data_IF_293100855894
#
_entry.id   IF_293100855894
#
_cell.length_a   1.000
_cell.length_b   1.000
_cell.length_c   1.000
_cell.angle_alpha   90.00
_cell.angle_beta   90.00
_cell.angle_gamma   90.00
#
_symmetry.space_group_name_H-M   'P 1'
#
loop_
_entity.id
_entity.type
_entity.pdbx_description
1 polymer ?
#
# COMPACT_ATOMS: atom_id res chain seq x y z
N UNK A 1 5.27 4.20 -65.70
CA UNK A 1 4.97 5.01 -64.73
C UNK A 1 4.34 5.51 -63.60
N UNK A 2 3.00 4.75 -63.38
CA UNK A 2 1.89 4.61 -62.15
C UNK A 2 2.02 3.76 -61.00
N UNK A 3 3.18 2.74 -61.29
CA UNK A 3 3.43 1.67 -59.89
C UNK A 3 4.60 2.44 -59.34
N UNK A 4 5.47 3.36 -59.77
CA UNK A 4 6.32 3.63 -59.04
C UNK A 4 5.78 4.97 -58.03
N UNK A 5 4.86 5.50 -58.64
CA UNK A 5 3.87 6.76 -57.76
C UNK A 5 3.28 5.76 -56.62
N UNK A 6 2.53 4.92 -56.81
CA UNK A 6 1.76 4.40 -55.38
C UNK A 6 3.07 3.40 -54.43
N UNK A 7 4.37 3.07 -55.07
CA UNK A 7 4.92 2.52 -54.14
C UNK A 7 5.97 3.53 -53.10
N UNK A 8 5.35 5.23 -53.98
CA UNK A 8 6.49 5.89 -53.24
C UNK A 8 5.52 6.66 -52.01
N UNK A 9 4.05 6.68 -52.25
CA UNK A 9 3.26 7.30 -51.85
C UNK A 9 3.12 5.99 -50.47
N UNK A 10 3.05 4.64 -50.59
CA UNK A 10 2.64 3.97 -49.75
C UNK A 10 4.01 4.45 -48.45
N UNK A 11 5.04 3.85 -49.08
CA UNK A 11 6.78 4.08 -47.95
C UNK A 11 6.61 5.20 -47.06
N UNK A 12 5.83 6.59 -48.27
CA UNK A 12 5.74 7.58 -47.61
C UNK A 12 4.74 8.25 -46.35
N UNK A 13 4.10 7.26 -46.38
CA UNK A 13 2.58 7.35 -45.75
C UNK A 13 3.01 5.89 -44.25
N UNK A 14 3.50 5.11 -44.45
CA UNK A 14 3.72 3.78 -43.57
C UNK A 14 5.15 4.84 -42.44
N UNK A 15 5.64 5.06 -42.99
CA UNK A 15 7.02 5.96 -42.44
C UNK A 15 6.81 7.06 -41.42
N UNK A 16 5.55 7.99 -41.48
CA UNK A 16 4.73 8.63 -40.85
C UNK A 16 4.32 8.27 -39.37
N UNK A 17 3.32 6.78 -39.44
CA UNK A 17 2.38 6.54 -38.65
C UNK A 17 3.42 5.71 -37.73
N UNK A 18 4.54 5.03 -38.30
CA UNK A 18 5.21 4.26 -37.55
C UNK A 18 6.22 5.01 -36.29
N UNK A 19 7.19 6.40 -37.40
CA UNK A 19 7.57 7.36 -36.22
C UNK A 19 6.63 7.72 -35.34
N UNK A 20 5.58 8.21 -35.27
CA UNK A 20 4.26 8.57 -34.25
C UNK A 20 4.12 7.55 -33.19
N UNK A 21 3.76 6.61 -33.80
CA UNK A 21 3.93 5.53 -32.57
C UNK A 21 4.88 5.36 -32.02
N UNK A 22 6.03 5.55 -32.46
CA UNK A 22 7.32 5.74 -31.68
C UNK A 22 7.74 6.19 -30.46
N UNK A 23 6.97 7.64 -30.82
CA UNK A 23 7.13 9.26 -30.41
C UNK A 23 6.09 8.73 -29.25
N UNK A 24 4.85 8.45 -29.43
CA UNK A 24 3.52 7.88 -28.19
C UNK A 24 3.92 7.27 -27.31
N UNK A 25 4.72 6.42 -28.02
CA UNK A 25 5.32 5.24 -26.87
C UNK A 25 6.67 5.68 -25.68
N UNK A 26 7.76 6.47 -26.51
CA UNK A 26 8.63 7.08 -25.34
C UNK A 26 8.14 8.17 -24.57
N UNK A 27 7.10 8.58 -25.25
CA UNK A 27 6.27 10.19 -24.34
C UNK A 27 5.07 9.25 -23.59
N UNK A 28 5.00 8.49 -23.82
CA UNK A 28 3.76 7.49 -22.68
C UNK A 28 4.47 7.01 -21.53
N UNK A 29 6.30 6.51 -21.91
CA UNK A 29 7.08 6.33 -20.96
C UNK A 29 7.47 7.62 -19.56
N UNK A 30 8.08 8.69 -20.74
CA UNK A 30 8.13 9.61 -20.30
C UNK A 30 7.26 10.58 -19.14
N UNK A 31 6.30 10.31 -19.22
CA UNK A 31 4.94 10.78 -19.19
C UNK A 31 4.45 9.97 -17.71
N UNK A 32 4.48 8.64 -17.72
CA UNK A 32 4.54 7.94 -16.49
C UNK A 32 5.75 8.22 -15.24
N UNK A 33 6.66 8.74 -15.79
CA UNK A 33 7.64 9.12 -14.95
C UNK A 33 7.51 10.43 -14.30
N UNK A 34 7.06 11.63 -15.23
CA UNK A 34 6.73 13.01 -14.76
C UNK A 34 5.28 13.25 -14.29
N UNK A 35 4.33 12.37 -14.39
CA UNK A 35 2.90 12.35 -14.27
C UNK A 35 2.88 12.12 -12.91
N UNK A 36 3.29 11.69 -11.45
CA UNK A 36 3.63 11.26 -10.82
C UNK A 36 2.09 9.69 -10.83
N UNK A 37 2.08 9.05 -11.80
CA UNK A 37 1.34 7.72 -11.67
C UNK A 37 3.04 6.44 -10.66
N UNK A 38 3.63 6.40 -10.67
CA UNK A 38 4.73 5.94 -9.28
C UNK A 38 4.31 6.83 -8.28
N UNK A 39 4.16 8.04 -8.44
CA UNK A 39 4.02 8.90 -6.53
C UNK A 39 2.50 8.30 -6.10
N UNK A 40 1.09 8.09 -7.47
CA UNK A 40 -0.02 7.64 -6.73
C UNK A 40 0.00 6.20 -6.70
N UNK A 41 1.21 5.14 -7.21
CA UNK A 41 0.92 4.23 -6.66
C UNK A 41 1.57 3.90 -5.33
N UNK A 42 2.86 4.72 -5.03
CA UNK A 42 3.55 4.47 -4.06
C UNK A 42 2.68 5.25 -3.00
N UNK A 43 1.78 6.45 -3.15
CA UNK A 43 0.90 6.86 -2.45
C UNK A 43 -0.63 6.24 -1.90
N UNK A 44 -0.78 5.00 -2.84
CA UNK A 44 -1.87 4.23 -2.72
C UNK A 44 -1.32 2.91 -1.77
N UNK A 45 0.34 2.37 -2.13
CA UNK A 45 0.88 1.37 -1.02
C UNK A 45 0.95 1.98 0.50
N UNK A 46 0.90 3.74 0.33
CA UNK A 46 1.30 3.88 1.30
C UNK A 46 -0.23 4.41 2.42
N UNK A 47 -1.49 4.43 1.91
CA UNK A 47 -2.55 4.59 1.96
C UNK A 47 -2.98 2.95 2.14
N UNK A 48 -2.82 1.98 1.52
CA UNK A 48 -2.93 0.72 2.30
C UNK A 48 -2.46 0.80 3.68
N UNK A 49 -1.06 1.09 4.07
CA UNK A 49 -0.26 1.39 5.28
C UNK A 49 -1.04 2.38 5.96
N UNK A 50 -2.08 2.83 5.60
CA UNK A 50 -2.76 3.18 6.97
C UNK A 50 -3.60 2.32 8.15
N UNK A 51 -3.47 0.88 7.27
CA UNK A 51 -3.74 -0.28 8.23
C UNK A 51 -2.33 0.02 9.50
N UNK A 52 -2.98 -0.52 11.05
CA UNK A 52 -2.09 -0.40 12.00
C UNK A 52 -1.18 -2.05 11.55
N UNK A 53 -0.09 -1.88 11.83
CA UNK A 53 0.80 -3.18 11.52
C UNK A 53 1.06 -3.73 12.62
N UNK A 54 1.24 -5.33 12.70
CA UNK A 54 1.65 -5.97 14.04
C UNK A 54 2.69 -5.30 14.80
N UNK A 55 3.68 -4.60 13.75
CA UNK A 55 5.10 -4.52 14.44
C UNK A 55 4.64 -2.97 15.59
N UNK A 56 3.75 -1.80 14.66
CA UNK A 56 3.13 -1.16 15.53
C UNK A 56 2.51 -1.56 16.84
N UNK A 57 1.09 -2.17 16.61
CA UNK A 57 0.68 -2.59 17.75
C UNK A 57 1.22 -3.30 19.21
N UNK A 58 2.21 -4.05 18.30
CA UNK A 58 3.04 -4.63 19.60
C UNK A 58 3.54 -3.43 20.19
N UNK A 59 4.74 -2.51 19.74
CA UNK A 59 4.84 -1.18 20.16
C UNK A 59 3.99 -0.46 21.00
N UNK A 60 2.33 -0.12 20.55
CA UNK A 60 1.55 0.41 20.97
C UNK A 60 2.04 0.05 22.61
N UNK A 61 1.33 -1.31 22.44
CA UNK A 61 1.15 -2.28 23.86
C UNK A 61 2.58 -2.40 24.84
N UNK A 62 3.58 -2.20 24.29
CA UNK A 62 4.86 -1.92 24.83
C UNK A 62 4.93 -3.61 25.63
N UNK A 63 5.19 -4.83 24.07
CA UNK A 63 4.80 -6.37 24.80
C UNK A 63 5.73 -6.63 23.22
N UNK A 64 6.36 -8.04 23.54
CA UNK A 64 7.07 -8.75 22.54
C UNK A 64 6.40 -9.65 21.48
N UNK A 65 7.07 -10.05 20.77
CA UNK A 65 6.19 -11.17 19.67
C UNK A 65 5.60 -12.67 20.45
N UNK A 66 6.36 -12.81 21.92
CA UNK A 66 6.33 -14.06 22.65
C UNK A 66 5.69 -13.63 23.73
N UNK A 67 4.45 -12.90 23.63
CA UNK A 67 3.71 -12.41 24.67
C UNK A 67 2.69 -13.43 24.37
N UNK A 68 2.17 -13.56 25.24
CA UNK A 68 0.73 -14.79 25.59
C UNK A 68 -0.79 -13.63 25.59
N UNK A 69 -1.78 -14.49 24.66
CA UNK A 69 -2.78 -13.34 24.28
C UNK A 69 -3.29 -13.10 25.52
N UNK A 70 -3.44 -13.31 26.56
CA UNK A 70 -3.87 -13.11 27.77
C UNK A 70 -2.94 -11.95 28.29
N UNK A 71 -2.12 -11.89 28.34
CA UNK A 71 -0.95 -10.67 28.22
C UNK A 71 -1.00 -9.75 27.67
N UNK A 72 -1.27 -9.68 26.77
CA UNK A 72 -1.88 -8.74 25.46
C UNK A 72 -3.15 -8.38 25.93
N UNK A 73 -4.48 -8.89 26.28
CA UNK A 73 -5.34 -8.68 27.21
C UNK A 73 -5.35 -7.81 28.52
N UNK A 74 -4.25 -8.18 29.06
CA UNK A 74 -4.32 -7.61 30.57
C UNK A 74 -3.61 -6.09 30.16
N UNK A 75 -1.94 -6.57 29.69
CA UNK A 75 -1.68 -4.78 28.99
C UNK A 75 -2.88 -3.83 28.55
N UNK A 76 -3.64 -4.36 27.70
CA UNK A 76 -4.44 -3.32 26.48
C UNK A 76 -5.44 -3.02 27.82
N UNK A 77 -6.35 -3.95 28.82
CA UNK A 77 -7.17 -2.86 29.61
C UNK A 77 -6.59 -1.99 30.58
N UNK A 78 -5.24 -2.15 31.03
CA UNK A 78 -4.67 -1.38 32.18
C UNK A 78 -3.99 -0.38 31.37
N UNK A 79 -3.68 0.08 29.60
CA UNK A 79 -3.85 0.98 29.08
C UNK A 79 -5.06 1.75 28.93
N UNK A 80 -5.89 0.84 28.47
CA UNK A 80 -7.03 1.71 28.03
C UNK A 80 -7.83 2.44 29.38
N UNK A 81 -7.96 1.68 30.33
CA UNK A 81 -8.32 2.35 31.30
C UNK A 81 -7.37 3.64 31.95
N UNK A 82 -6.49 3.89 32.09
CA UNK A 82 -5.30 4.36 31.96
C UNK A 82 -5.34 6.03 31.22
N UNK A 83 -5.85 5.73 29.96
CA UNK A 83 -5.62 6.45 28.61
C UNK A 83 -7.37 6.84 29.36
N UNK A 84 -8.25 6.23 29.42
CA UNK A 84 -9.55 6.83 29.70
C UNK A 84 -9.98 7.89 30.77
N UNK A 85 -9.29 8.00 31.51
CA UNK A 85 -8.82 8.61 33.22
C UNK A 85 -7.90 9.71 32.92
N UNK A 86 -6.84 9.77 32.31
CA UNK A 86 -5.80 10.95 32.18
C UNK A 86 -5.23 11.17 30.50
N UNK A 87 -5.90 10.33 29.71
CA UNK A 87 -5.42 10.48 28.26
C UNK A 87 -6.24 11.20 27.48
N UNK A 88 -6.03 11.12 25.76
CA UNK A 88 -6.52 11.67 24.84
C UNK A 88 -7.30 10.65 24.03
N UNK A 89 -8.84 11.10 23.61
CA UNK A 89 -9.67 9.89 23.26
C UNK A 89 -9.04 9.37 21.61
N UNK A 90 -7.70 9.95 21.07
CA UNK A 90 -6.81 9.80 20.27
C UNK A 90 -5.58 8.46 20.72
N UNK A 91 -5.25 8.92 21.53
CA UNK A 91 -4.18 7.74 22.43
C UNK A 91 -5.28 6.48 22.91
N UNK A 92 -6.57 6.62 23.17
CA UNK A 92 -7.72 5.51 23.69
C UNK A 92 -7.51 4.84 21.95
N UNK A 93 -7.92 5.50 21.30
CA UNK A 93 -8.30 5.06 20.10
C UNK A 93 -7.00 4.28 19.65
N UNK A 94 -5.71 4.74 19.61
CA UNK A 94 -4.38 3.78 19.19
C UNK A 94 -4.34 2.17 19.87
N UNK A 95 -4.55 2.88 21.69
CA UNK A 95 -4.67 1.15 22.05
C UNK A 95 -5.68 0.48 21.56
N UNK A 96 -6.68 0.63 21.21
CA UNK A 96 -8.13 -0.32 21.13
C UNK A 96 -7.53 -0.34 19.46
N UNK A 97 -7.02 0.19 18.23
CA UNK A 97 -6.73 -0.41 17.39
C UNK A 97 -5.34 -1.44 17.27
N UNK A 98 -4.70 -1.30 18.39
CA UNK A 98 -3.54 -2.26 18.28
C UNK A 98 -3.96 -3.36 18.85
N UNK A 99 -4.79 -3.24 19.98
CA UNK A 99 -6.38 -4.98 19.87
C UNK A 99 -6.41 -5.46 19.21
N UNK A 100 -7.32 -5.18 18.06
CA UNK A 100 -8.06 -5.37 17.38
C UNK A 100 -7.16 -5.93 15.63
N UNK A 101 -5.83 -5.08 15.58
CA UNK A 101 -5.05 -5.39 14.62
C UNK A 101 -3.92 -6.75 15.20
N UNK A 102 -4.04 -7.03 16.61
CA UNK A 102 -3.23 -8.10 17.29
C UNK A 102 -4.54 -9.31 17.52
N UNK A 103 -5.64 -8.82 17.38
CA UNK A 103 -6.48 -9.73 17.10
C UNK A 103 -7.08 -10.55 16.13
N UNK A 104 -6.89 -9.70 15.11
CA UNK A 104 -7.39 -10.51 13.79
C UNK A 104 -6.07 -11.55 13.36
N UNK A 105 -4.75 -11.29 13.84
CA UNK A 105 -3.71 -12.07 13.69
C UNK A 105 -3.95 -13.16 14.57
N UNK A 106 -4.12 -13.38 15.59
CA UNK A 106 -3.78 -14.72 16.32
C UNK A 106 -5.52 -15.26 15.61
N UNK A 107 -6.67 -14.84 15.11
CA UNK A 107 -7.38 -15.46 14.47
C UNK A 107 -7.34 -15.97 13.11
N UNK A 108 -6.14 -15.28 12.81
CA UNK A 108 -5.82 -15.66 11.21
C UNK A 108 -4.64 -16.74 11.58
N UNK A 109 -3.95 -16.55 12.29
CA UNK A 109 -3.48 -18.01 12.62
C UNK A 109 -3.97 -19.15 12.20
N UNK A 110 -3.65 -19.77 11.01
CA UNK A 110 -4.40 -21.42 11.12
C UNK A 110 -3.74 -21.94 12.63
N UNK A 111 -5.05 -22.72 13.08
CA UNK A 111 -4.33 -24.13 14.15
C UNK A 111 -3.26 -24.64 13.06
N UNK A 112 -2.22 -24.51 13.31
CA UNK A 112 -0.98 -25.29 12.90
C UNK A 112 -0.94 -26.34 14.26
N UNK A 113 -1.87 -27.40 14.32
CA UNK A 113 -2.65 -28.18 15.14
C UNK A 113 -0.91 -29.17 15.73
N UNK A 114 -0.83 -29.32 16.68
CA UNK A 114 -0.28 -30.62 17.40
C UNK A 114 -0.50 -32.17 16.37
#
# INVERSE_FOLDING_TARGET
>A
MAGRLLGQLLVMGGAVVGRAVVQAYRQAIVNAQRTGAAQEAVNGIRRASKAMTEQEARQILGISEKTSWEEIVQKYDTMFEKNAKSGSFYLQSKVHRAKECLESIYHDKPDIMN
#
